data_IF_035099708904
#
_entry.id   IF_035099708904
#
_cell.length_a   1.000
_cell.length_b   1.000
_cell.length_c   1.000
_cell.angle_alpha   90.00
_cell.angle_beta   90.00
_cell.angle_gamma   90.00
#
_symmetry.space_group_name_H-M   'P 1'
#
loop_
_entity.id
_entity.type
_entity.pdbx_description
1 polymer ?
#
# COMPACT_ATOMS: atom_id res chain seq x y z
N UNK A 1 16.23 5.16 1.28
CA UNK A 1 15.39 3.79 1.92
C UNK A 1 15.54 2.89 1.48
N UNK A 2 14.70 2.03 2.27
CA UNK A 2 14.54 -0.31 1.89
C UNK A 2 13.62 0.03 1.11
N UNK A 3 13.44 -1.30 0.02
CA UNK A 3 12.50 -1.65 -0.62
C UNK A 3 12.21 -3.45 -0.36
N UNK A 4 10.85 -3.45 -0.50
CA UNK A 4 10.17 -4.71 -0.42
C UNK A 4 9.70 -5.31 -1.24
N UNK A 5 9.34 -6.41 -2.00
CA UNK A 5 8.81 -6.80 -2.94
C UNK A 5 7.77 -7.87 -2.28
N UNK A 6 6.57 -8.38 -1.99
CA UNK A 6 5.42 -9.10 -1.05
C UNK A 6 4.95 -9.00 -2.77
N UNK A 7 4.27 -10.89 -2.95
CA UNK A 7 3.76 -11.53 -3.78
C UNK A 7 2.74 -12.42 -2.60
N UNK A 8 1.37 -12.21 -3.31
CA UNK A 8 0.11 -12.56 -2.39
C UNK A 8 -0.44 -13.71 -3.60
N UNK A 9 -1.00 -14.49 -3.17
CA UNK A 9 -1.98 -15.07 -4.10
C UNK A 9 -3.39 -15.97 -2.82
N UNK A 10 -4.34 -15.70 -3.63
CA UNK A 10 -5.71 -16.03 -2.75
C UNK A 10 -5.51 -17.54 -2.52
N UNK A 11 -6.01 -18.20 -1.45
CA UNK A 11 -6.36 -19.37 -0.80
C UNK A 11 -7.27 -19.59 -1.26
N UNK A 12 -7.46 -20.67 -2.01
CA UNK A 12 -8.67 -21.59 -2.25
C UNK A 12 -8.59 -22.99 -2.73
N UNK A 13 -9.66 -23.61 -2.50
CA UNK A 13 -9.48 -25.30 -2.63
C UNK A 13 -10.21 -25.66 -3.90
N UNK A 14 -9.70 -26.11 -4.75
CA UNK A 14 -10.15 -27.01 -6.13
C UNK A 14 -11.13 -27.63 -5.91
N UNK A 15 -12.10 -27.33 -7.00
CA UNK A 15 -13.35 -28.28 -6.98
C UNK A 15 -13.40 -29.74 -7.86
N UNK A 16 -13.55 -30.49 -7.37
CA UNK A 16 -13.46 -32.00 -8.31
C UNK A 16 -14.10 -31.74 -9.87
N UNK A 17 -13.52 -31.91 -10.86
CA UNK A 17 -14.21 -32.23 -12.07
C UNK A 17 -13.86 -30.61 -12.98
N UNK A 18 -12.54 -29.93 -12.24
CA UNK A 18 -12.59 -28.57 -13.14
C UNK A 18 -11.28 -29.08 -14.02
N UNK A 19 -11.52 -28.07 -15.07
CA UNK A 19 -10.06 -28.25 -16.35
C UNK A 19 -9.29 -27.00 -15.64
N UNK A 20 -8.08 -27.43 -16.70
CA UNK A 20 -6.57 -26.76 -16.39
C UNK A 20 -6.87 -24.91 -15.90
N UNK A 21 -7.83 -24.59 -17.55
CA UNK A 21 -8.04 -23.27 -17.91
C UNK A 21 -9.40 -22.77 -17.04
N UNK A 22 -10.56 -23.36 -16.66
CA UNK A 22 -11.55 -22.80 -15.25
C UNK A 22 -10.53 -22.87 -14.25
N UNK A 23 -9.52 -23.99 -13.55
CA UNK A 23 -8.61 -23.19 -12.47
C UNK A 23 -8.21 -22.64 -12.92
N UNK A 24 -7.33 -21.65 -13.74
CA UNK A 24 -6.44 -20.28 -14.10
C UNK A 24 -7.46 -19.45 -13.89
N UNK A 25 -8.89 -19.49 -14.70
CA UNK A 25 -9.92 -18.15 -14.53
C UNK A 25 -10.69 -18.28 -13.13
N UNK A 26 -11.05 -18.51 -12.62
CA UNK A 26 -11.20 -18.79 -10.72
C UNK A 26 -9.92 -18.28 -9.85
N UNK A 27 -9.31 -18.89 -10.29
CA UNK A 27 -7.79 -18.65 -9.54
C UNK A 27 -7.04 -16.92 -10.02
N UNK A 28 -7.76 -16.11 -11.00
CA UNK A 28 -7.31 -14.97 -11.49
C UNK A 28 -8.70 -13.87 -10.61
N UNK A 29 -9.91 -15.03 -10.94
CA UNK A 29 -11.29 -14.27 -10.32
C UNK A 29 -10.86 -13.68 -9.18
N UNK A 30 -10.62 -15.13 -7.93
CA UNK A 30 -10.13 -14.78 -6.72
C UNK A 30 -9.17 -13.63 -6.09
N UNK A 31 -7.88 -13.82 -7.16
CA UNK A 31 -6.93 -12.89 -6.43
C UNK A 31 -6.91 -11.25 -6.98
N UNK A 32 -8.03 -11.10 -7.88
CA UNK A 32 -8.62 -9.87 -8.75
C UNK A 32 -9.22 -9.62 -7.19
N UNK A 33 -10.35 -10.23 -6.93
CA UNK A 33 -11.52 -10.21 -5.90
C UNK A 33 -10.39 -9.82 -4.64
N UNK A 34 -9.45 -10.44 -4.26
CA UNK A 34 -8.94 -10.16 -2.69
C UNK A 34 -7.68 -8.89 -2.90
N UNK A 35 -7.29 -8.59 -4.45
CA UNK A 35 -6.49 -7.50 -4.46
C UNK A 35 -4.96 -8.40 -4.19
N UNK A 36 -5.19 -10.01 -4.58
CA UNK A 36 -3.57 -10.24 -4.50
C UNK A 36 -2.83 -10.17 -5.68
N UNK A 37 -1.77 -10.22 -5.66
CA UNK A 37 -0.96 -9.66 -6.67
C UNK A 37 0.59 -9.28 -5.76
N UNK A 38 1.51 -8.73 -7.18
CA UNK A 38 2.76 -8.40 -6.85
C UNK A 38 2.59 -6.81 -6.36
N UNK A 39 3.18 -6.24 -4.74
CA UNK A 39 3.08 -5.21 -4.12
C UNK A 39 4.66 -4.79 -4.05
N UNK A 40 4.74 -3.53 -4.43
CA UNK A 40 6.34 -3.08 -4.23
C UNK A 40 6.09 -1.87 -2.96
N UNK A 41 6.87 -1.89 -2.01
CA UNK A 41 6.77 -1.32 -0.62
C UNK A 41 8.23 -0.83 -0.62
N UNK A 42 8.08 0.93 -0.58
CA UNK A 42 9.01 1.48 -1.09
C UNK A 42 9.54 2.64 0.76
N UNK A 43 10.66 2.18 2.00
CA UNK A 43 10.20 2.71 3.07
C UNK A 43 11.19 4.37 2.99
N UNK A 44 11.01 5.36 4.08
CA UNK A 44 12.06 6.15 4.40
C UNK A 44 12.37 6.08 5.60
N UNK A 45 13.19 5.26 6.74
CA UNK A 45 13.93 4.97 7.64
C UNK A 45 12.71 3.94 7.80
N UNK A 46 11.90 3.84 9.05
CA UNK A 46 10.72 3.22 9.59
C UNK A 46 9.68 3.96 9.21
N UNK A 47 9.16 4.77 7.88
CA UNK A 47 7.96 4.84 7.18
C UNK A 47 7.28 4.53 6.06
N UNK A 48 6.51 4.25 5.69
CA UNK A 48 6.37 3.47 4.65
C UNK A 48 6.07 4.56 3.61
N UNK A 49 7.35 5.00 2.94
CA UNK A 49 7.19 5.93 1.94
C UNK A 49 6.33 5.29 0.60
N UNK A 50 5.90 4.56 0.11
CA UNK A 50 5.35 4.57 -1.02
C UNK A 50 4.79 2.95 -1.18
N UNK A 51 3.87 2.70 -1.84
CA UNK A 51 3.19 1.04 -2.35
C UNK A 51 2.97 1.06 -3.48
N UNK A 52 3.64 0.18 -4.43
CA UNK A 52 3.19 0.11 -6.07
C UNK A 52 2.41 -1.25 -6.38
N UNK A 53 1.88 -1.02 -7.21
CA UNK A 53 1.00 -2.02 -8.05
C UNK A 53 0.79 -2.06 -9.57
N UNK A 54 0.34 -3.08 -10.19
CA UNK A 54 0.77 -2.36 -11.41
C UNK A 54 -0.35 -1.67 -12.37
N UNK A 55 -1.19 -0.75 -11.53
CA UNK A 55 -2.15 -0.26 -12.06
C UNK A 55 -2.02 0.69 -11.54
N UNK A 56 -1.12 1.22 -10.33
CA UNK A 56 -1.36 2.23 -9.51
C UNK A 56 0.15 2.25 -8.50
N UNK A 57 0.39 3.48 -8.03
CA UNK A 57 1.31 4.24 -6.52
C UNK A 57 0.68 4.48 -6.06
N UNK A 58 0.74 4.70 -4.76
CA UNK A 58 0.67 5.43 -3.69
C UNK A 58 1.45 5.67 -2.45
N UNK A 59 1.87 7.17 -2.45
CA UNK A 59 2.55 7.64 -1.67
C UNK A 59 2.46 8.24 -0.69
N UNK A 60 2.71 8.27 0.60
CA UNK A 60 2.84 8.29 2.29
C UNK A 60 3.47 9.57 2.24
N UNK A 61 3.02 10.65 2.76
CA UNK A 61 3.71 11.98 3.27
C UNK A 61 3.24 11.21 5.27
N UNK A 62 4.39 11.68 6.19
CA UNK A 62 4.28 11.68 7.42
C UNK A 62 4.50 13.21 8.05
N UNK A 63 4.63 13.24 9.17
CA UNK A 63 5.05 14.57 10.09
C UNK A 63 6.62 13.93 10.52
N UNK A 64 7.55 15.06 10.70
CA UNK A 64 9.00 15.02 10.76
C UNK A 64 8.99 14.06 12.12
N UNK A 65 9.97 12.78 11.78
CA UNK A 65 10.46 11.80 13.00
C UNK A 65 8.73 11.27 13.56
N UNK A 66 8.41 11.54 12.87
CA UNK A 66 6.81 10.53 13.78
C UNK A 66 6.77 9.61 12.77
N UNK A 67 5.33 8.70 13.10
CA UNK A 67 4.36 8.30 12.47
C UNK A 67 3.11 8.67 12.22
N UNK A 68 2.73 10.10 12.45
CA UNK A 68 1.26 10.37 11.89
C UNK A 68 1.34 10.63 10.50
N UNK A 69 0.60 10.44 10.01
CA UNK A 69 0.18 10.16 8.25
C UNK A 69 -0.09 12.02 8.52
N UNK A 70 0.27 12.37 7.21
CA UNK A 70 -0.13 13.62 6.51
C UNK A 70 -1.13 14.02 5.42
N UNK A 71 -0.56 13.35 4.16
CA UNK A 71 -1.15 13.24 3.08
C UNK A 71 -0.94 11.80 2.53
N UNK A 72 -1.48 11.31 1.09
CA UNK A 72 -1.05 10.52 0.44
C UNK A 72 -1.46 10.79 -1.04
N UNK A 73 -0.64 10.45 -1.88
CA UNK A 73 -0.41 11.07 -3.25
C UNK A 73 -0.68 10.01 -4.15
N UNK A 74 -1.71 9.38 -5.39
CA UNK A 74 -2.04 8.58 -5.68
C UNK A 74 -1.52 8.99 -7.50
N UNK A 75 -0.85 7.98 -8.06
CA UNK A 75 -0.60 7.54 -9.71
C UNK A 75 -1.42 6.62 -9.63
N UNK A 76 -1.60 6.54 -10.95
CA UNK A 76 -2.26 5.81 -12.15
C UNK A 76 -1.64 4.89 -13.06
N UNK A 77 0.00 4.82 -12.69
CA UNK A 77 1.14 4.16 -13.12
C UNK A 77 1.94 3.28 -11.89
N UNK A 78 2.41 2.39 -12.47
CA UNK A 78 3.35 1.43 -11.76
C UNK A 78 4.60 2.26 -11.56
N UNK A 79 4.90 2.24 -10.51
CA UNK A 79 6.59 2.39 -9.89
C UNK A 79 7.38 2.15 -11.08
N UNK A 80 8.14 2.76 -11.65
CA UNK A 80 9.46 2.84 -12.60
C UNK A 80 10.70 2.42 -11.87
N UNK A 81 10.87 1.44 -10.92
CA UNK A 81 12.21 1.05 -10.47
C UNK A 81 13.16 1.30 -11.85
N UNK A 82 14.18 1.72 -11.33
CA UNK A 82 15.33 1.99 -12.22
C UNK A 82 16.54 0.68 -12.37
N UNK A 83 16.24 0.21 -12.98
CA UNK A 83 17.32 -1.36 -12.94
C UNK A 83 18.49 -0.99 -12.42
N UNK A 84 19.32 -1.40 -11.85
CA UNK A 84 20.47 -1.71 -11.27
C UNK A 84 21.34 -2.02 -12.50
N UNK A 85 22.62 -0.71 -13.05
CA UNK A 85 23.61 -0.79 -13.81
C UNK A 85 24.42 -2.15 -14.25
N UNK A 86 24.33 -3.15 -14.83
CA UNK A 86 25.18 -3.62 -14.87
C UNK A 86 27.29 -3.03 -14.90
N UNK A 87 27.83 -2.93 -14.08
CA UNK A 87 29.06 -2.19 -14.55
C UNK A 87 29.74 -3.21 -15.18
N UNK A 88 30.19 -3.09 -16.62
CA UNK A 88 30.80 -3.72 -17.26
C UNK A 88 32.36 -2.68 -17.14
N UNK A 89 33.62 -2.91 -16.24
CA UNK A 89 34.59 -1.67 -15.94
C UNK A 89 34.41 -1.33 -14.74
N UNK A 90 35.57 -0.15 -15.03
CA UNK A 90 35.51 0.68 -13.75
C UNK A 90 34.11 1.78 -13.69
N UNK A 91 34.15 1.57 -12.42
CA UNK A 91 33.10 2.69 -12.11
C UNK A 91 33.43 4.17 -12.80
N UNK A 92 32.09 4.55 -13.32
CA UNK A 92 32.43 5.66 -14.52
C UNK A 92 30.95 6.81 -14.01
N UNK A 93 30.78 7.71 -13.55
CA UNK A 93 29.90 8.79 -13.23
C UNK A 93 29.12 9.00 -14.24
N UNK A 94 29.63 9.11 -15.64
CA UNK A 94 28.75 9.96 -16.77
C UNK A 94 27.78 9.00 -16.96
N UNK A 95 28.40 7.71 -16.83
CA UNK A 95 27.33 6.82 -17.60
C UNK A 95 26.28 5.79 -16.59
N UNK A 96 26.27 6.33 -15.29
CA UNK A 96 25.82 5.54 -14.18
C UNK A 96 23.92 6.33 -14.40
N UNK A 97 23.11 5.65 -14.34
CA UNK A 97 21.66 6.15 -14.75
C UNK A 97 21.26 6.64 -13.46
N UNK A 98 21.81 6.90 -12.77
CA UNK A 98 20.76 7.35 -11.16
C UNK A 98 21.64 8.82 -11.54
N UNK A 99 22.50 9.46 -12.55
CA UNK A 99 22.96 10.80 -12.23
C UNK A 99 22.67 11.18 -13.63
N UNK A 100 23.01 10.55 -14.63
CA UNK A 100 22.40 11.24 -15.58
C UNK A 100 20.49 11.04 -16.13
N UNK A 101 19.95 10.07 -15.57
CA UNK A 101 18.52 10.40 -15.71
C UNK A 101 17.76 10.95 -14.58
N UNK A 102 17.12 11.86 -14.87
CA UNK A 102 16.19 12.62 -14.40
C UNK A 102 15.02 12.49 -15.22
N UNK A 103 14.12 11.43 -14.44
CA UNK A 103 12.72 10.87 -14.77
C UNK A 103 12.29 12.31 -14.59
N UNK A 104 11.07 12.70 -15.02
CA UNK A 104 10.11 13.74 -15.04
C UNK A 104 8.95 12.85 -14.06
N UNK A 105 8.86 13.77 -13.05
CA UNK A 105 7.74 13.49 -11.54
C UNK A 105 6.27 12.73 -12.25
N UNK A 106 6.04 11.53 -12.18
CA UNK A 106 4.68 11.19 -12.85
C UNK A 106 3.48 11.95 -11.83
N UNK A 107 2.65 12.93 -12.69
CA UNK A 107 1.53 13.08 -12.06
C UNK A 107 0.47 13.15 -11.32
N UNK A 108 0.24 13.62 -10.37
CA UNK A 108 -0.29 13.00 -9.37
C UNK A 108 -2.28 13.01 -9.76
N UNK A 109 -2.91 11.96 -9.57
CA UNK A 109 -3.63 11.72 -10.19
C UNK A 109 -5.08 12.35 -8.97
N UNK A 110 -4.68 11.98 -8.14
CA UNK A 110 -5.48 12.59 -6.71
C UNK A 110 -4.75 12.86 -5.63
N UNK A 111 -5.03 13.31 -4.74
CA UNK A 111 -4.23 13.86 -3.09
C UNK A 111 -5.41 13.65 -2.05
N UNK A 112 -5.19 13.28 -1.38
CA UNK A 112 -5.97 13.30 0.36
C UNK A 112 -5.21 13.68 1.43
N UNK A 113 -5.57 14.00 2.42
CA UNK A 113 -4.95 14.70 4.06
C UNK A 113 -5.71 13.74 4.55
N UNK A 114 -4.84 13.93 5.64
CA UNK A 114 -5.52 12.58 6.96
C UNK A 114 -5.76 13.34 7.99
N UNK A 115 -6.88 13.30 8.99
CA UNK A 115 -7.12 13.76 9.91
C UNK A 115 -6.92 12.92 11.19
N UNK A 116 -6.20 13.12 12.02
CA UNK A 116 -5.54 12.14 13.27
C UNK A 116 -6.47 12.25 14.39
N UNK A 117 -6.26 11.44 15.50
CA UNK A 117 -6.13 11.82 16.45
C UNK A 117 -5.27 12.60 17.41
N UNK A 118 -5.62 12.60 18.59
CA UNK A 118 -3.90 13.00 19.25
C UNK A 118 -2.55 11.80 18.91
N UNK A 119 -2.96 10.97 18.99
CA UNK A 119 -2.28 9.30 18.92
C UNK A 119 -1.89 9.21 17.38
N UNK A 120 -1.94 9.93 16.24
CA UNK A 120 -1.96 9.76 15.22
C UNK A 120 -2.38 8.79 14.50
N UNK A 121 -3.32 8.58 15.27
CA UNK A 121 -4.76 7.49 14.38
C UNK A 121 -5.49 7.96 13.49
N UNK A 122 -5.32 7.54 11.97
CA UNK A 122 -6.63 7.76 11.12
C UNK A 122 -7.51 8.20 11.55
N UNK A 123 -8.23 9.16 11.34
CA UNK A 123 -9.64 9.32 11.60
C UNK A 123 -10.59 9.48 10.24
N UNK A 124 -10.22 10.14 9.63
CA UNK A 124 -10.80 10.54 8.20
C UNK A 124 -9.81 11.14 7.12
N UNK A 125 -10.28 10.82 5.88
CA UNK A 125 -9.60 11.52 5.00
C UNK A 125 -10.40 12.53 4.38
N UNK A 126 -9.92 13.69 4.01
CA UNK A 126 -10.57 14.79 3.20
C UNK A 126 -9.69 14.59 1.80
N UNK A 127 -10.42 15.14 0.52
CA UNK A 127 -9.77 15.37 -0.57
C UNK A 127 -9.28 16.39 -1.08
N UNK A 128 -8.92 17.65 -1.86
CA UNK A 128 -8.72 18.90 -2.57
C UNK A 128 -9.66 19.96 -2.38
N UNK A 129 -11.07 19.71 -2.37
CA UNK A 129 -12.22 20.32 -2.06
C UNK A 129 -12.42 20.71 -0.70
N UNK A 130 -11.71 19.43 -0.08
CA UNK A 130 -12.11 19.60 1.61
C UNK A 130 -13.32 18.39 1.79
N UNK A 131 -13.01 17.64 0.88
CA UNK A 131 -14.69 16.52 1.17
C UNK A 131 -14.37 15.11 1.98
N UNK A 132 -15.04 14.89 3.32
CA UNK A 132 -14.54 13.87 3.34
C UNK A 132 -14.59 12.43 2.45
N UNK A 133 -13.92 11.47 2.02
CA UNK A 133 -13.40 10.78 1.32
C UNK A 133 -13.75 9.46 1.79
N UNK A 134 -12.73 9.03 2.67
CA UNK A 134 -12.38 8.00 3.42
C UNK A 134 -12.75 8.81 5.10
N UNK A 135 -13.48 7.63 5.99
CA UNK A 135 -13.71 7.60 7.39
C UNK A 135 -13.58 6.21 7.94
N UNK A 136 -12.89 6.23 9.30
CA UNK A 136 -13.58 5.04 10.36
C UNK A 136 -13.88 5.45 11.61
N UNK A 137 -14.84 4.54 11.96
CA UNK A 137 -15.08 4.49 13.53
C UNK A 137 -14.67 3.34 14.28
N UNK A 138 -13.10 3.55 15.31
CA UNK A 138 -12.73 2.48 15.77
C UNK A 138 -13.66 2.15 16.97
N UNK A 139 -14.52 1.22 17.14
CA UNK A 139 -14.92 0.72 18.57
C UNK A 139 -13.83 -0.06 19.23
N UNK A 140 -14.17 0.28 20.91
CA UNK A 140 -12.92 0.03 21.47
C UNK A 140 -12.23 -1.65 21.52
N UNK A 141 -13.03 -2.15 20.63
CA UNK A 141 -12.37 -4.03 20.25
C UNK A 141 -12.17 -3.82 18.90
N UNK A 142 -11.46 -3.12 18.42
CA UNK A 142 -10.47 -2.90 17.71
C UNK A 142 -11.25 -3.13 16.01
N UNK A 143 -12.48 -3.55 15.59
CA UNK A 143 -13.22 -3.13 14.84
C UNK A 143 -13.54 -2.30 14.03
N UNK A 144 -12.81 -1.32 13.41
CA UNK A 144 -12.83 -0.44 12.39
C UNK A 144 -14.16 0.01 11.94
N UNK A 145 -15.35 0.43 11.62
CA UNK A 145 -16.43 0.65 10.85
C UNK A 145 -15.60 1.69 9.78
N UNK A 146 -15.11 0.84 8.19
CA UNK A 146 -14.73 1.85 7.36
C UNK A 146 -15.69 2.70 6.57
N UNK A 147 -16.05 3.99 6.35
CA UNK A 147 -17.01 4.12 5.19
C UNK A 147 -16.13 5.16 4.02
N UNK A 148 -16.08 5.17 2.70
CA UNK A 148 -15.63 5.45 1.88
C UNK A 148 -16.54 6.22 0.81
N UNK A 149 -16.10 7.21 -0.14
CA UNK A 149 -17.02 7.77 -1.04
C UNK A 149 -16.97 6.64 -2.66
N UNK A 150 -17.74 6.83 -3.44
CA UNK A 150 -17.53 6.35 -4.67
C UNK A 150 -16.72 7.14 -5.77
N UNK A 151 -16.88 8.35 -5.22
CA UNK A 151 -15.72 9.29 -6.17
C UNK A 151 -14.16 8.24 -5.53
N UNK A 152 -13.84 8.66 -4.73
CA UNK A 152 -12.88 7.96 -3.38
C UNK A 152 -12.44 6.87 -3.93
N UNK A 153 -13.58 6.05 -4.13
CA UNK A 153 -12.71 4.80 -4.64
C UNK A 153 -12.76 4.54 -5.98
N UNK A 154 -13.08 5.25 -6.49
CA UNK A 154 -13.16 5.28 -8.28
C UNK A 154 -11.68 6.06 -8.63
N UNK A 155 -11.32 7.15 -7.72
CA UNK A 155 -9.96 7.66 -7.27
C UNK A 155 -8.70 6.69 -7.06
N UNK A 156 -9.17 5.48 -6.46
CA UNK A 156 -7.91 4.64 -6.13
C UNK A 156 -7.36 5.05 -4.89
N UNK A 157 -8.26 5.99 -3.86
CA UNK A 157 -8.14 5.91 -2.40
C UNK A 157 -8.66 4.88 -1.58
N UNK A 158 -7.64 4.91 -0.96
CA UNK A 158 -7.62 4.18 0.34
C UNK A 158 -7.04 4.12 1.72
N UNK A 159 -7.37 3.90 2.71
CA UNK A 159 -6.36 4.12 3.47
C UNK A 159 -5.91 2.59 4.49
N UNK A 160 -4.71 1.91 4.34
CA UNK A 160 -4.28 1.10 4.91
C UNK A 160 -3.39 1.16 6.40
N UNK A 161 -3.07 2.58 6.97
CA UNK A 161 -2.66 2.91 8.00
C UNK A 161 -3.54 3.08 9.02
N UNK A 162 -3.11 2.24 10.04
CA UNK A 162 -3.78 2.00 11.35
C UNK A 162 -3.74 2.65 12.68
N UNK A 163 -2.76 2.35 13.06
CA UNK A 163 -2.64 2.53 14.95
C UNK A 163 -0.81 2.95 14.35
N UNK A 164 -0.17 4.22 15.07
CA UNK A 164 1.17 4.60 14.93
C UNK A 164 2.13 3.09 14.52
N UNK A 165 2.59 2.86 13.19
CA UNK A 165 3.63 1.87 12.66
C UNK A 165 2.88 0.47 12.28
N UNK A 166 1.66 0.49 11.90
CA UNK A 166 0.86 -0.36 11.81
C UNK A 166 0.00 -0.34 10.43
N UNK A 167 0.12 -1.16 9.72
CA UNK A 167 -0.57 -1.18 8.05
C UNK A 167 -1.17 -2.45 8.07
N UNK A 168 -2.42 -2.18 7.51
CA UNK A 168 -3.70 -3.24 7.53
C UNK A 168 -3.47 -3.90 6.03
N UNK A 169 -2.83 -4.78 6.22
CA UNK A 169 -2.76 -5.95 4.51
C UNK A 169 -4.06 -6.26 4.68
N UNK A 170 -4.79 -5.60 3.53
CA UNK A 170 -6.35 -6.14 2.68
C UNK A 170 -6.02 -7.33 2.60
N UNK A 171 -5.26 -7.93 1.66
CA UNK A 171 -5.03 -9.58 1.46
C UNK A 171 -5.19 -10.92 2.20
N UNK A 172 -5.10 -10.03 3.74
CA UNK A 172 -4.37 -11.20 4.36
C UNK A 172 -5.74 -10.47 6.03
N UNK A 173 -6.13 -9.20 5.73
CA UNK A 173 -6.83 -8.74 7.03
C UNK A 173 -6.18 -8.66 8.30
N UNK A 174 -4.37 -9.39 8.52
CA UNK A 174 -3.73 -9.10 9.02
C UNK A 174 -2.62 -7.79 9.53
N UNK A 175 -2.48 -7.04 10.64
CA UNK A 175 -2.05 -5.80 10.58
C UNK A 175 -0.19 -6.12 10.52
N UNK A 176 0.49 -5.67 10.01
CA UNK A 176 1.65 -5.47 10.00
C UNK A 176 1.70 -4.63 10.90
N UNK A 177 2.92 -5.00 11.65
CA UNK A 177 3.82 -4.36 12.70
C UNK A 177 4.66 -4.28 12.73
N UNK A 178 5.93 -3.38 12.08
CA UNK A 178 7.55 -3.64 12.05
C UNK A 178 8.27 -4.75 12.92
N UNK A 179 7.83 -5.63 11.75
CA UNK A 179 8.46 -6.85 11.84
C UNK A 179 7.58 -8.48 12.17
N UNK A 180 6.13 -8.25 12.46
CA UNK A 180 5.45 -9.26 13.05
C UNK A 180 4.14 -9.30 12.33
N UNK A 181 3.59 -10.24 11.96
CA UNK A 181 1.68 -10.75 11.10
C UNK A 181 1.23 -10.57 12.13
N UNK A 182 0.32 -10.12 12.89
CA UNK A 182 -0.59 -9.60 14.02
C UNK A 182 -2.39 -9.88 12.93
N UNK A 183 -2.91 -11.27 13.54
CA UNK A 183 -4.04 -11.81 13.53
C UNK A 183 -5.02 -10.74 14.56
N UNK A 184 -5.75 -9.55 14.04
CA UNK A 184 -6.51 -8.81 14.98
C UNK A 184 -8.21 -9.55 15.71
N UNK A 185 -7.89 -11.29 15.15
CA UNK A 185 -9.30 -11.98 15.75
C UNK A 185 -8.58 -12.77 16.83
N UNK A 186 -7.27 -12.74 16.49
CA UNK A 186 -6.72 -13.99 18.09
C UNK A 186 -5.90 -12.70 18.57
N UNK A 187 -6.26 -12.45 19.61
CA UNK A 187 -5.64 -11.20 20.61
C UNK A 187 -4.18 -12.36 21.52
N UNK A 188 -3.44 -12.79 20.82
CA UNK A 188 -2.32 -13.67 21.20
C UNK A 188 -1.21 -13.52 20.40
N UNK A 189 -0.21 -12.68 20.55
CA UNK A 189 1.17 -12.72 20.80
C UNK A 189 1.82 -14.02 20.89
N UNK A 190 2.42 -14.81 19.99
CA UNK A 190 3.53 -15.79 20.40
C UNK A 190 4.90 -15.57 20.55
N UNK A 191 5.59 -15.71 21.48
CA UNK A 191 6.72 -15.21 21.99
C UNK A 191 7.56 -15.57 21.11
#
# INVERSE_FOLDING_TARGET
>A
GRRLMKQSEAHWQERPGMTHAQRQEEKARLNRALGCGATLYGWDGDTLAWEGRDDQTTHYLYEPGSFVPLAQAISRKPVLLHQQPVYAGGYDVDQDPLWTTSPEPDGVDALAWYQCDHLGTPQELTDADGEIVWSAQYKAWGVAKEAISSAARSAGIRNPIRFQGQYLDHETGLHYNRHRYYDPEIGRGDT
#
